data_IF_293769719658
#
_entry.id   IF_293769719658
#
_cell.length_a   1.000
_cell.length_b   1.000
_cell.length_c   1.000
_cell.angle_alpha   90.00
_cell.angle_beta   90.00
_cell.angle_gamma   90.00
#
_symmetry.space_group_name_H-M   'P 1'
#
loop_
_entity.id
_entity.type
_entity.pdbx_description
1 polymer ?
#
# COMPACT_ATOMS: atom_id res chain seq x y z
N UNK A 1 -12.08 21.12 -10.61
CA UNK A 1 -12.14 20.06 -9.28
C UNK A 1 -11.34 19.42 -9.54
N UNK A 2 -10.75 19.41 -8.25
CA UNK A 2 -9.42 18.54 -8.20
C UNK A 2 -9.89 17.18 -7.30
N UNK A 3 -9.37 15.91 -8.45
CA UNK A 3 -9.89 14.71 -7.83
C UNK A 3 -9.20 14.09 -6.78
N UNK A 4 -9.50 13.30 -5.74
CA UNK A 4 -8.87 13.27 -4.04
C UNK A 4 -9.38 11.88 -3.96
N UNK A 5 -8.21 11.17 -3.55
CA UNK A 5 -8.44 9.73 -3.17
C UNK A 5 -8.35 10.13 -1.59
N UNK A 6 -9.49 9.34 -0.90
CA UNK A 6 -10.01 8.94 0.52
C UNK A 6 -9.61 7.49 0.53
N UNK A 7 -9.00 6.62 1.39
CA UNK A 7 -8.69 5.61 1.84
C UNK A 7 -7.87 4.86 0.51
N UNK A 8 -7.14 5.34 -0.34
CA UNK A 8 -6.80 4.14 -1.14
C UNK A 8 -5.65 3.84 -0.96
N UNK A 9 -5.24 2.64 -2.16
CA UNK A 9 -4.56 1.86 -1.49
C UNK A 9 -5.26 0.18 -1.79
N UNK A 10 -4.12 -1.24 -2.48
CA UNK A 10 -4.47 -2.27 -2.42
C UNK A 10 -6.06 -2.74 -1.42
N UNK A 11 -7.02 -3.62 -2.14
CA UNK A 11 -7.75 -4.04 -1.06
C UNK A 11 -7.36 -5.82 -1.49
N UNK A 12 -6.71 -6.21 -0.93
CA UNK A 12 -6.12 -7.65 -0.79
C UNK A 12 -6.66 -8.15 0.30
N UNK A 13 -8.21 -8.90 0.69
CA UNK A 13 -8.28 -9.54 1.56
C UNK A 13 -9.24 -10.26 1.53
N UNK A 14 -9.24 -11.65 2.21
CA UNK A 14 -10.62 -12.94 1.64
C UNK A 14 -11.74 -12.22 2.41
N UNK A 15 -12.94 -12.61 1.42
CA UNK A 15 -13.78 -12.26 1.66
C UNK A 15 -14.97 -13.14 1.52
N UNK A 16 -16.24 -12.97 2.20
CA UNK A 16 -17.67 -13.85 2.24
C UNK A 16 -16.95 -15.24 2.54
N UNK A 17 -16.27 -15.15 3.90
CA UNK A 17 -15.75 -16.87 3.87
C UNK A 17 -14.12 -17.25 3.76
N UNK A 18 -13.54 -16.26 2.82
CA UNK A 18 -12.71 -16.36 2.27
C UNK A 18 -11.60 -15.85 3.19
N UNK A 19 -11.66 -15.64 4.38
CA UNK A 19 -10.77 -14.49 5.05
C UNK A 19 -10.68 -16.31 6.67
N UNK A 20 -11.47 -17.24 6.43
CA UNK A 20 -11.13 -18.27 7.09
C UNK A 20 -10.41 -19.36 6.93
N UNK A 21 -9.82 -18.99 5.46
CA UNK A 21 -8.91 -19.80 4.72
C UNK A 21 -7.08 -19.32 5.31
N UNK A 22 -6.75 -20.03 6.04
CA UNK A 22 -5.36 -19.88 6.36
C UNK A 22 -4.95 -19.56 4.92
N UNK A 23 -4.91 -20.59 4.03
CA UNK A 23 -3.74 -20.83 2.84
C UNK A 23 -4.11 -19.68 2.31
N UNK A 24 -5.48 -18.96 2.02
CA UNK A 24 -5.43 -17.50 1.43
C UNK A 24 -4.94 -16.33 2.15
N UNK A 25 -4.89 -16.77 3.36
CA UNK A 25 -4.16 -15.31 3.71
C UNK A 25 -2.76 -15.67 4.10
N UNK A 26 -1.83 -16.75 3.68
CA UNK A 26 -0.60 -16.74 3.68
C UNK A 26 -0.29 -16.32 2.23
N UNK A 27 -1.06 -16.80 1.14
CA UNK A 27 -0.71 -16.56 0.04
C UNK A 27 -0.84 -14.93 -0.53
N UNK A 28 -1.81 -14.05 0.39
CA UNK A 28 -2.05 -12.50 0.74
C UNK A 28 -0.90 -12.11 1.28
N UNK A 29 -0.44 -12.56 2.26
CA UNK A 29 0.68 -12.18 3.02
C UNK A 29 1.91 -11.79 1.83
N UNK A 30 2.30 -13.15 1.49
CA UNK A 30 3.29 -13.02 0.40
C UNK A 30 3.42 -12.62 -0.61
N UNK A 31 1.79 -12.12 -1.08
CA UNK A 31 2.03 -11.28 -2.17
C UNK A 31 2.40 -9.14 -1.67
N UNK A 32 1.95 -9.63 -0.15
CA UNK A 32 2.09 -8.16 0.64
C UNK A 32 3.37 -7.56 0.37
N UNK A 33 4.39 -9.34 1.04
CA UNK A 33 5.73 -9.07 0.88
C UNK A 33 6.79 -8.92 -0.31
N UNK A 34 6.25 -9.22 -1.54
CA UNK A 34 6.89 -9.07 -2.81
C UNK A 34 6.98 -8.11 -3.37
N UNK A 35 8.59 -7.74 -3.48
CA UNK A 35 9.07 -6.78 -4.27
C UNK A 35 8.29 -6.47 -5.53
N UNK A 36 7.61 -7.05 -6.29
CA UNK A 36 6.73 -6.97 -7.03
C UNK A 36 5.67 -5.73 -7.14
N UNK A 37 5.52 -5.83 -5.79
CA UNK A 37 4.13 -4.64 -5.25
C UNK A 37 4.56 -3.74 -5.38
N UNK A 38 5.86 -2.75 -5.13
CA UNK A 38 6.09 -1.64 -5.49
C UNK A 38 6.18 -1.28 -6.70
N UNK A 39 6.34 -2.24 -7.73
CA UNK A 39 6.02 -1.79 -9.02
C UNK A 39 4.79 -1.63 -9.44
N UNK A 40 4.16 -2.09 -8.72
CA UNK A 40 2.32 -2.38 -9.10
C UNK A 40 1.55 -1.30 -9.00
N UNK A 41 2.20 -0.39 -7.43
CA UNK A 41 1.69 0.36 -6.86
C UNK A 41 2.81 1.90 -7.74
N UNK A 42 4.10 1.77 -8.00
CA UNK A 42 4.50 2.96 -9.03
C UNK A 42 3.66 3.30 -10.02
N UNK A 43 3.10 1.96 -10.86
CA UNK A 43 1.96 2.20 -12.15
C UNK A 43 0.47 2.21 -11.31
N UNK A 44 0.13 1.94 -10.34
CA UNK A 44 -0.69 2.50 -9.77
C UNK A 44 -1.23 4.12 -9.35
N UNK A 45 -0.28 4.56 -8.98
CA UNK A 45 0.26 6.13 -8.88
C UNK A 45 0.66 6.56 -10.14
N UNK A 46 1.04 6.58 -10.88
CA UNK A 46 1.18 6.92 -12.35
C UNK A 46 -0.18 7.13 -12.76
N UNK A 47 -0.45 6.21 -12.97
CA UNK A 47 -1.89 6.07 -13.66
C UNK A 47 -3.40 6.82 -12.94
N UNK A 48 -3.05 7.19 -11.55
CA UNK A 48 -3.91 8.16 -10.47
C UNK A 48 -3.38 9.55 -11.47
N UNK A 49 -2.53 9.88 -11.26
CA UNK A 49 -1.81 11.32 -11.99
C UNK A 49 -1.80 10.89 -13.20
N UNK A 50 -2.06 10.39 -14.55
CA UNK A 50 -2.34 10.29 -15.65
C UNK A 50 -3.78 10.60 -16.24
N UNK A 51 -4.68 10.52 -14.88
CA UNK A 51 -6.00 10.22 -15.02
C UNK A 51 -6.44 11.56 -14.30
N UNK A 52 -5.74 12.75 -13.71
CA UNK A 52 -6.03 13.71 -13.24
C UNK A 52 -6.36 13.89 -12.09
N UNK A 53 -5.67 12.49 -11.26
CA UNK A 53 -5.71 12.27 -10.13
C UNK A 53 -4.91 13.57 -8.95
N UNK A 54 -5.27 14.23 -7.98
CA UNK A 54 -4.69 14.84 -6.98
C UNK A 54 -4.18 14.40 -5.87
N UNK A 55 -4.42 14.90 -4.76
CA UNK A 55 -4.39 14.02 -3.40
C UNK A 55 -4.49 13.14 -2.94
N UNK A 56 -3.78 11.78 -2.64
CA UNK A 56 -3.91 10.38 -2.55
C UNK A 56 -3.37 10.31 -0.86
N UNK A 57 -4.80 10.21 -0.21
CA UNK A 57 -4.92 9.99 1.17
C UNK A 57 -4.84 7.94 0.85
N UNK A 58 -3.43 7.50 1.23
CA UNK A 58 -3.35 5.98 1.71
C UNK A 58 -4.29 5.65 2.98
N UNK A 59 -4.76 4.42 2.85
CA UNK A 59 -5.37 3.83 3.90
C UNK A 59 -5.32 3.97 5.60
N UNK A 60 -3.58 3.68 5.42
CA UNK A 60 -3.47 3.13 6.62
C UNK A 60 -1.56 3.18 6.36
N UNK A 61 -1.04 3.66 7.38
CA UNK A 61 0.30 4.54 7.79
C UNK A 61 1.24 2.85 8.55
N UNK A 62 0.67 2.60 9.60
CA UNK A 62 1.14 1.37 10.14
C UNK A 62 -0.02 0.95 10.92
N UNK A 63 0.30 -0.92 10.60
CA UNK A 63 -0.62 -1.33 11.12
C UNK A 63 -0.23 -3.00 10.52
N UNK A 64 0.10 -3.59 11.93
CA UNK A 64 -0.11 -5.46 11.34
C UNK A 64 -1.22 -6.01 10.47
N UNK A 65 -0.40 -7.03 9.81
CA UNK A 65 -1.44 -7.92 8.75
C UNK A 65 -1.96 -8.84 9.85
N UNK A 66 -3.50 -9.18 9.32
CA UNK A 66 -3.68 -10.50 9.58
C UNK A 66 -4.99 -11.05 8.66
N UNK A 67 -5.92 -11.99 8.89
CA UNK A 67 -7.10 -12.04 7.88
C UNK A 67 -7.83 -11.33 7.48
N UNK A 68 -7.93 -10.32 8.56
CA UNK A 68 -8.74 -9.31 7.94
C UNK A 68 -8.44 -7.97 7.26
N UNK A 69 -6.66 -8.07 6.62
CA UNK A 69 -6.70 -7.51 5.67
C UNK A 69 -5.27 -6.99 6.33
N UNK A 70 -4.06 -6.42 4.99
CA UNK A 70 -2.84 -5.69 5.15
C UNK A 70 -2.72 -4.84 4.98
N UNK A 71 -3.18 -4.09 5.64
CA UNK A 71 -3.80 -2.53 5.32
C UNK A 71 -2.78 -1.34 5.46
N UNK A 72 -1.42 -1.82 6.59
CA UNK A 72 -0.28 -0.77 6.92
C UNK A 72 0.38 -0.76 5.61
N UNK A 73 0.89 0.47 4.83
CA UNK A 73 1.73 0.63 4.36
C UNK A 73 3.50 0.15 5.14
N UNK A 74 3.41 0.11 6.35
CA UNK A 74 4.63 -0.80 7.78
C UNK A 74 3.67 -1.47 8.68
N UNK A 75 3.66 -2.63 8.93
CA UNK A 75 3.45 -3.35 9.96
C UNK A 75 3.57 -2.79 11.45
N UNK A 76 5.07 -2.31 11.59
CA UNK A 76 5.49 -1.73 12.78
C UNK A 76 6.24 0.02 12.49
N UNK A 77 6.41 0.49 14.25
CA UNK A 77 7.16 1.84 13.46
C UNK A 77 8.49 1.24 13.48
N UNK A 78 9.10 -0.24 13.59
CA UNK A 78 10.61 -0.61 13.93
C UNK A 78 10.99 -1.52 12.48
N UNK A 79 9.55 -2.14 11.54
CA UNK A 79 10.09 -2.32 10.27
C UNK A 79 10.69 -1.42 9.15
N UNK A 80 11.80 -2.20 8.80
CA UNK A 80 13.19 -1.53 7.99
C UNK A 80 11.85 -0.88 7.25
N UNK A 81 12.17 -0.04 6.64
CA UNK A 81 11.51 0.67 5.46
C UNK A 81 11.99 0.17 3.92
N UNK A 82 13.23 0.13 3.72
CA UNK A 82 13.13 -1.13 2.57
C UNK A 82 13.06 -2.44 2.27
N UNK A 83 12.24 -2.60 3.62
CA UNK A 83 11.74 -4.19 3.42
C UNK A 83 9.93 -3.98 3.08
N UNK A 84 9.59 -3.14 3.12
CA UNK A 84 8.12 -2.95 2.81
C UNK A 84 7.83 -1.93 1.08
N UNK A 85 6.78 -2.84 0.44
CA UNK A 85 7.06 -2.69 -1.00
C UNK A 85 6.04 -1.39 -1.04
N UNK A 86 5.36 -1.28 -0.13
CA UNK A 86 3.97 -0.17 -0.18
C UNK A 86 4.81 1.22 0.20
N UNK A 87 5.30 0.77 1.14
CA UNK A 87 5.95 2.52 2.60
C UNK A 87 6.97 3.00 0.93
N UNK A 88 7.83 1.88 0.34
CA UNK A 88 8.88 2.38 -0.72
C UNK A 88 8.02 2.74 -1.69
N UNK A 89 7.04 2.34 -2.53
CA UNK A 89 6.38 3.48 -3.31
C UNK A 89 5.67 4.66 -2.81
N UNK A 90 5.14 4.22 -1.19
CA UNK A 90 4.68 5.82 -1.44
C UNK A 90 5.79 7.18 -1.36
N UNK A 91 7.14 6.46 -0.70
CA UNK A 91 7.99 7.48 -0.66
C UNK A 91 8.68 7.58 -1.88
N UNK A 92 8.71 6.83 -3.37
CA UNK A 92 9.11 6.91 -4.06
C UNK A 92 8.16 8.17 -4.74
N UNK A 93 6.95 8.18 -4.52
CA UNK A 93 5.29 9.03 -4.70
C UNK A 93 5.71 10.60 -4.00
N UNK A 94 5.49 10.76 -2.98
CA UNK A 94 6.56 11.76 -2.13
C UNK A 94 7.57 12.30 -2.57
N UNK A 95 8.33 11.84 -3.00
CA UNK A 95 9.91 12.50 -3.49
C UNK A 95 9.51 13.34 -4.61
N UNK A 96 9.17 12.49 -5.53
CA UNK A 96 8.41 12.77 -6.67
C UNK A 96 7.65 14.57 -6.97
N UNK A 97 6.77 14.40 -5.82
CA UNK A 97 6.19 15.81 -5.56
C UNK A 97 6.72 16.42 -4.48
N UNK A 98 7.70 16.20 -4.15
CA UNK A 98 8.64 17.39 -3.26
C UNK A 98 8.19 17.71 -1.98
N UNK A 99 7.57 15.90 -1.22
CA UNK A 99 7.12 15.93 0.14
C UNK A 99 8.54 16.30 0.84
N UNK A 100 8.58 16.46 2.29
CA UNK A 100 9.52 16.69 3.14
C UNK A 100 9.34 15.45 3.65
N UNK A 101 10.70 14.53 3.28
CA UNK A 101 10.97 12.57 4.30
C UNK A 101 12.03 12.93 4.95
N UNK A 102 11.99 12.67 6.30
CA UNK A 102 13.10 12.59 7.14
C UNK A 102 14.40 11.15 6.81
N UNK A 103 15.18 11.74 5.84
CA UNK A 103 16.06 10.90 6.02
C UNK A 103 17.13 10.43 6.90
#
# INVERSE_FOLDING_TARGET
MQLLAYEGGQHFVGVGGGERSEQLTRVLHAANADPRLAEIHARYFAAWEANGGGLFRYFSSVGGWSKWGSWGALQSLEEDPTQSPKYQAMQTLAEKLGQPIGR
#
